data_IF_827412977985
#
_entry.id   IF_827412977985
#
_cell.length_a   1.000
_cell.length_b   1.000
_cell.length_c   1.000
_cell.angle_alpha   90.00
_cell.angle_beta   90.00
_cell.angle_gamma   90.00
#
_symmetry.space_group_name_H-M   'P 1'
#
loop_
_entity.id
_entity.type
_entity.pdbx_description
1 polymer ?
#
# COMPACT_ATOMS: atom_id res chain seq x y z
N UNK A 1 5.10 -1.78 6.50
CA UNK A 1 6.01 -2.71 5.66
C UNK A 1 6.94 -1.84 4.42
N UNK A 2 7.95 -2.14 4.80
CA UNK A 2 9.32 -2.19 3.49
C UNK A 2 8.86 -2.34 2.58
N UNK A 3 9.05 -1.86 1.15
CA UNK A 3 8.98 -2.64 -0.33
C UNK A 3 9.35 -1.27 -1.49
N UNK A 4 9.71 -2.14 -2.34
CA UNK A 4 10.08 -1.56 -3.35
C UNK A 4 8.70 -0.56 -3.95
N UNK A 5 8.83 0.25 -4.86
CA UNK A 5 8.07 0.93 -5.56
C UNK A 5 7.85 0.82 -7.33
N UNK A 6 8.98 0.04 -6.89
CA UNK A 6 9.13 -0.77 -8.52
C UNK A 6 7.89 -2.29 -8.45
N UNK A 7 8.29 -3.10 -9.48
CA UNK A 7 7.84 -4.67 -9.32
C UNK A 7 9.17 -5.74 -9.84
N UNK A 8 10.21 -4.84 -9.17
CA UNK A 8 11.36 -5.56 -9.72
C UNK A 8 11.40 -6.25 -11.07
N UNK A 9 12.55 -7.05 -11.63
CA UNK A 9 12.59 -7.56 -12.45
C UNK A 9 12.16 -9.29 -12.89
N UNK A 10 12.05 -9.97 -11.79
CA UNK A 10 11.13 -10.92 -11.88
C UNK A 10 9.62 -11.42 -11.18
N UNK A 11 9.09 -12.10 -11.88
CA UNK A 11 7.65 -12.14 -11.42
C UNK A 11 7.36 -12.83 -9.81
N UNK A 12 8.31 -13.41 -9.45
CA UNK A 12 8.06 -14.14 -8.26
C UNK A 12 7.83 -12.92 -7.04
N UNK A 13 8.85 -12.05 -7.36
CA UNK A 13 8.63 -10.90 -6.13
C UNK A 13 7.32 -10.32 -6.27
N UNK A 14 6.18 -10.25 -7.29
CA UNK A 14 5.13 -9.74 -7.72
C UNK A 14 4.04 -11.02 -6.67
N UNK A 15 4.57 -12.27 -6.89
CA UNK A 15 3.71 -13.24 -6.32
C UNK A 15 3.51 -13.49 -4.86
N UNK A 16 4.73 -13.24 -4.38
CA UNK A 16 5.42 -13.24 -2.91
C UNK A 16 4.94 -12.09 -2.02
N UNK A 17 4.29 -11.22 -3.41
CA UNK A 17 3.85 -9.89 -2.50
C UNK A 17 2.08 -9.89 -2.34
N UNK A 18 1.65 -10.67 -2.92
CA UNK A 18 0.41 -10.63 -3.59
C UNK A 18 -0.16 -11.85 -2.30
N UNK A 19 0.97 -13.00 -2.01
CA UNK A 19 0.58 -14.29 -1.67
C UNK A 19 1.02 -13.22 -0.11
N UNK A 20 1.54 -12.10 0.36
CA UNK A 20 1.96 -11.61 1.40
C UNK A 20 0.51 -11.27 2.07
N UNK A 21 -0.10 -10.33 1.26
CA UNK A 21 -1.28 -9.57 1.13
C UNK A 21 -2.43 -10.48 1.63
N UNK A 22 -2.36 -11.43 1.24
CA UNK A 22 -3.39 -12.55 1.28
C UNK A 22 -3.47 -13.47 2.92
N UNK A 23 -2.25 -13.32 3.14
CA UNK A 23 -2.07 -13.77 4.47
C UNK A 23 -1.47 -13.03 5.68
N UNK A 24 -1.63 -11.65 5.54
CA UNK A 24 -2.14 -10.47 6.12
C UNK A 24 -3.40 -10.54 6.53
N UNK A 25 -4.38 -10.51 5.25
CA UNK A 25 -5.65 -10.01 5.54
C UNK A 25 -6.24 -11.58 6.14
N UNK A 26 -6.44 -12.62 5.93
CA UNK A 26 -6.83 -13.85 6.69
C UNK A 26 -6.29 -14.03 7.62
N UNK A 27 -5.45 -13.30 8.22
CA UNK A 27 -4.86 -13.54 10.09
C UNK A 27 -5.51 -12.28 10.71
N UNK A 28 -6.08 -11.57 10.12
CA UNK A 28 -6.80 -10.58 10.48
C UNK A 28 -5.33 -9.62 11.03
N UNK A 29 -4.57 -9.56 10.63
CA UNK A 29 -3.36 -8.80 10.78
C UNK A 29 -3.81 -6.94 10.02
N UNK A 30 -3.69 -6.05 10.66
CA UNK A 30 -3.40 -4.52 9.83
C UNK A 30 -2.41 -4.03 8.66
N UNK A 31 -2.51 -4.08 7.92
CA UNK A 31 -1.18 -3.60 6.84
C UNK A 31 -1.18 -2.21 7.87
N UNK A 32 -0.02 -1.76 7.78
CA UNK A 32 0.50 -0.72 7.65
C UNK A 32 1.74 -0.28 6.60
N UNK A 33 1.63 0.96 6.02
CA UNK A 33 2.71 0.66 4.97
C UNK A 33 2.70 2.41 4.30
N UNK A 34 3.58 2.63 3.56
CA UNK A 34 3.75 4.28 2.76
C UNK A 34 2.46 4.52 2.00
N UNK A 35 1.99 4.10 1.65
CA UNK A 35 0.83 4.27 0.91
C UNK A 35 0.86 4.70 -0.84
N UNK A 36 1.86 4.14 -1.25
CA UNK A 36 2.25 3.86 -3.01
C UNK A 36 0.99 2.93 -3.35
N UNK A 37 0.74 3.19 -4.07
CA UNK A 37 -0.39 2.46 -5.25
C UNK A 37 0.32 1.95 -6.38
N UNK A 38 1.49 1.94 -6.79
CA UNK A 38 2.37 1.23 -7.64
C UNK A 38 3.36 -0.02 -7.28
N UNK A 39 4.23 -1.33 -8.04
CA UNK A 39 5.05 -1.79 -7.17
C UNK A 39 4.60 -2.69 -6.54
N UNK A 40 5.77 -3.57 -6.24
CA UNK A 40 5.30 -4.70 -4.90
C UNK A 40 4.31 -4.11 -3.54
N UNK A 41 4.30 -2.65 -3.68
CA UNK A 41 3.78 -2.10 -2.48
C UNK A 41 2.27 -2.33 -2.83
N UNK A 42 1.97 -1.79 -4.04
CA UNK A 42 0.25 -1.71 -4.66
C UNK A 42 0.17 -3.07 -4.52
N UNK A 43 0.78 -4.29 -4.87
CA UNK A 43 0.47 -5.74 -4.83
C UNK A 43 -0.28 -6.19 -3.55
N UNK A 44 0.74 -5.80 -2.87
CA UNK A 44 0.75 -6.58 -1.34
C UNK A 44 -1.01 -5.96 -0.78
N UNK A 45 -1.08 -4.51 -0.60
CA UNK A 45 -2.05 -3.52 -0.44
C UNK A 45 -3.72 -4.32 -0.93
N UNK A 46 -3.08 -4.41 -2.20
CA UNK A 46 -4.45 -4.87 -2.98
C UNK A 46 -4.91 -6.50 -2.92
N UNK A 47 -3.99 -7.15 -2.32
CA UNK A 47 -4.01 -8.40 -2.04
C UNK A 47 -5.32 -8.51 -0.93
N UNK A 48 -4.10 -7.80 0.14
CA UNK A 48 -4.68 -7.83 1.00
C UNK A 48 -6.41 -7.41 1.31
N UNK A 49 -6.36 -6.33 0.47
CA UNK A 49 -8.33 -5.33 0.67
C UNK A 49 -9.24 -6.58 -0.26
N UNK A 50 -8.73 -6.94 -1.40
CA UNK A 50 -8.98 -8.29 -1.99
C UNK A 50 -9.80 -9.77 -0.96
N UNK A 51 -9.17 -9.54 0.32
CA UNK A 51 -9.09 -10.80 1.10
C UNK A 51 -10.21 -9.91 3.05
N UNK A 52 -10.73 -8.35 2.41
CA UNK A 52 -10.96 -7.88 3.08
C UNK A 52 -10.12 -7.51 4.67
N UNK A 53 -9.51 -7.26 4.29
CA UNK A 53 -7.79 -7.40 5.18
C UNK A 53 -7.85 -5.65 5.32
N UNK A 54 -7.18 -5.72 6.67
CA UNK A 54 -7.82 -3.88 6.92
C UNK A 54 -6.25 -3.42 6.57
N UNK A 55 -6.19 -1.89 5.63
CA UNK A 55 -5.18 -1.43 5.47
C UNK A 55 -4.99 0.01 5.75
N UNK A 56 -3.91 0.40 6.21
CA UNK A 56 -3.56 2.09 6.63
C UNK A 56 -2.46 2.40 5.49
N UNK A 57 -2.63 3.19 4.48
CA UNK A 57 -1.64 3.60 4.01
C UNK A 57 -1.01 5.12 5.00
N UNK A 58 0.31 5.37 4.91
CA UNK A 58 0.73 6.75 5.57
C UNK A 58 1.77 7.90 4.12
N UNK A 59 1.46 8.35 3.96
CA UNK A 59 2.07 9.32 2.51
C UNK A 59 2.40 10.69 3.21
N UNK A 60 3.84 11.17 2.92
CA UNK A 60 3.54 12.55 2.70
C UNK A 60 3.44 13.60 1.84
N UNK A 61 2.54 14.37 2.27
CA UNK A 61 1.74 15.52 1.54
C UNK A 61 2.45 15.69 -0.19
N UNK A 62 3.62 16.23 -0.17
CA UNK A 62 4.44 16.81 -1.02
C UNK A 62 4.61 15.67 -2.69
N UNK A 63 4.48 14.43 -1.60
CA UNK A 63 4.77 13.75 -2.54
C UNK A 63 3.04 12.73 -3.45
N UNK A 64 2.13 13.30 -2.17
CA UNK A 64 0.58 12.90 -2.95
C UNK A 64 0.45 13.92 -3.67
N UNK A 65 0.44 15.09 -3.41
CA UNK A 65 0.10 16.25 -4.47
C UNK A 65 0.91 15.82 -5.68
N UNK A 66 2.07 15.46 -6.09
CA UNK A 66 2.76 15.36 -7.37
C UNK A 66 2.08 14.16 -8.26
N UNK A 67 1.11 13.36 -7.70
CA UNK A 67 0.34 12.08 -7.77
C UNK A 67 -1.36 12.58 -7.90
N UNK A 68 -1.94 13.25 -7.59
CA UNK A 68 -3.12 13.78 -6.91
C UNK A 68 -3.92 14.94 -7.85
N UNK A 69 -3.01 15.97 -8.28
CA UNK A 69 -3.17 17.68 -8.43
C UNK A 69 -3.93 18.31 -7.43
N UNK A 70 -4.12 17.93 -6.13
CA UNK A 70 -3.79 18.51 -5.54
C UNK A 70 -5.58 19.27 -4.41
N UNK A 71 -5.59 18.28 -3.39
CA UNK A 71 -6.44 19.19 -2.38
C UNK A 71 -5.48 19.27 -0.71
N UNK A 72 -5.72 20.74 -0.50
CA UNK A 72 -4.90 21.28 0.45
C UNK A 72 -5.47 20.25 1.78
N UNK A 73 -4.72 19.77 2.43
CA UNK A 73 -4.74 19.16 4.01
C UNK A 73 -3.59 20.04 4.92
N UNK A 74 -4.30 20.11 6.37
CA UNK A 74 -3.43 20.70 7.41
C UNK A 74 -2.15 19.90 8.06
N UNK A 75 -1.95 18.33 7.76
CA UNK A 75 -1.28 17.83 8.31
C UNK A 75 -0.21 17.43 7.20
N UNK A 76 1.14 17.44 7.60
CA UNK A 76 2.18 17.01 6.68
C UNK A 76 2.08 15.62 5.77
N UNK A 77 1.51 14.56 6.48
CA UNK A 77 1.17 13.67 6.29
C UNK A 77 -0.64 13.52 5.69
N UNK A 78 -0.72 12.52 4.69
CA UNK A 78 -2.18 11.89 4.25
C UNK A 78 -2.06 10.67 5.04
N UNK A 79 -3.05 10.23 6.24
CA UNK A 79 -3.81 8.78 6.68
C UNK A 79 -4.81 7.89 5.95
N UNK A 80 -4.56 7.12 5.29
CA UNK A 80 -5.97 6.77 5.02
C UNK A 80 -5.91 4.98 5.65
N UNK A 81 -7.11 5.11 6.07
CA UNK A 81 -7.56 3.85 5.99
C UNK A 81 -8.54 3.28 4.85
N UNK A 82 -8.23 2.06 4.45
CA UNK A 82 -8.58 1.24 3.71
C UNK A 82 -9.49 0.19 4.00
N UNK A 83 -10.95 0.20 3.77
CA UNK A 83 -11.77 -1.56 4.49
C UNK A 83 -11.62 -2.42 3.67
#
# INVERSE_FOLDING_TARGET
MFCGSSNGNDGRYKEAAKALGTFLARSGITLIYGGGTRGLMGEVAEAALRHQGRVVGIIPLKVLEKHTGGTRLDSPFAIYGLR
#
